data_IF_966691862296
#
_entry.id   IF_966691862296
#
_cell.length_a   1.000
_cell.length_b   1.000
_cell.length_c   1.000
_cell.angle_alpha   90.00
_cell.angle_beta   90.00
_cell.angle_gamma   90.00
#
_symmetry.space_group_name_H-M   'P 1'
#
loop_
_entity.id
_entity.type
_entity.pdbx_description
1 polymer ?
#
# COMPACT_ATOMS: atom_id res chain seq x y z
N UNK A 1 -5.18 55.93 48.16
CA UNK A 1 -4.77 56.38 46.85
C UNK A 1 -4.00 54.85 46.56
N UNK A 2 -4.84 53.54 45.90
CA UNK A 2 -4.27 52.38 45.77
C UNK A 2 -3.96 52.12 44.51
N UNK A 3 -2.89 51.92 43.88
CA UNK A 3 -2.37 51.68 42.58
C UNK A 3 -2.63 50.28 42.25
N UNK A 4 -3.70 49.67 41.48
CA UNK A 4 -4.31 48.57 41.22
C UNK A 4 -3.31 48.79 39.81
N UNK A 5 -2.54 47.32 39.76
CA UNK A 5 -1.61 47.07 38.84
C UNK A 5 -1.87 45.31 38.91
N UNK A 6 -2.62 45.33 37.75
CA UNK A 6 -3.41 43.89 37.02
C UNK A 6 -2.43 43.63 36.37
N UNK A 7 -1.68 42.09 36.28
CA UNK A 7 -0.93 41.39 35.92
C UNK A 7 -1.47 40.49 34.61
N UNK A 8 -1.50 41.09 33.20
CA UNK A 8 -1.79 40.71 32.22
C UNK A 8 -1.03 39.96 31.92
N UNK A 9 -0.80 38.72 32.65
CA UNK A 9 -0.28 37.16 31.65
C UNK A 9 -0.98 36.10 31.19
N UNK A 10 -2.56 36.35 30.60
CA UNK A 10 -2.92 35.16 30.20
C UNK A 10 -3.15 35.06 28.99
N UNK A 11 -2.85 35.72 27.62
CA UNK A 11 -3.18 35.50 26.43
C UNK A 11 -2.14 35.12 25.79
N UNK A 12 -0.57 35.21 25.95
CA UNK A 12 0.29 34.55 25.13
C UNK A 12 0.35 32.91 25.42
N UNK A 13 -0.20 32.44 26.41
CA UNK A 13 0.00 31.19 25.79
C UNK A 13 -0.94 30.23 25.53
N UNK A 14 -1.94 31.08 25.48
CA UNK A 14 -3.24 30.64 24.23
C UNK A 14 -3.43 30.77 22.88
N UNK A 15 -2.64 31.47 22.53
CA UNK A 15 -1.89 31.59 21.42
C UNK A 15 -0.92 30.36 20.80
N UNK A 16 -0.07 30.14 22.05
CA UNK A 16 1.12 29.71 21.16
C UNK A 16 0.38 28.12 21.26
N UNK A 17 -0.16 27.50 22.02
CA UNK A 17 -1.13 26.57 22.15
C UNK A 17 -1.96 26.06 20.66
N UNK A 18 -2.60 27.36 20.60
CA UNK A 18 -3.44 27.34 19.48
C UNK A 18 -2.45 27.18 17.89
N UNK A 19 -1.61 27.98 17.82
CA UNK A 19 -0.33 27.93 17.30
C UNK A 19 0.25 26.45 16.63
N UNK A 20 0.16 25.72 18.12
CA UNK A 20 1.36 24.02 17.98
C UNK A 20 -0.20 23.17 17.53
N UNK A 21 -1.13 23.47 18.15
CA UNK A 21 -2.26 23.15 17.58
C UNK A 21 -2.27 22.29 16.16
N UNK A 22 -2.19 23.86 15.94
CA UNK A 22 -2.50 24.48 13.82
C UNK A 22 -1.46 23.37 13.03
N UNK A 23 -0.32 23.43 13.83
CA UNK A 23 1.24 22.89 13.31
C UNK A 23 0.61 21.61 13.18
N UNK A 24 0.91 20.85 14.33
CA UNK A 24 0.44 19.63 14.73
C UNK A 24 -0.85 19.14 13.60
N UNK A 25 -1.87 19.89 13.31
CA UNK A 25 -3.15 19.39 12.27
C UNK A 25 -2.45 19.63 10.90
N UNK A 26 -1.38 20.27 10.91
CA UNK A 26 -1.45 20.20 9.26
C UNK A 26 -0.28 18.96 9.26
N UNK A 27 0.16 18.92 9.68
CA UNK A 27 1.38 17.84 9.78
C UNK A 27 0.79 16.39 9.61
N UNK A 28 -0.10 16.09 10.46
CA UNK A 28 -1.24 15.11 10.60
C UNK A 28 -1.74 14.43 9.35
N UNK A 29 -2.26 15.65 8.26
CA UNK A 29 -2.74 15.67 7.23
C UNK A 29 -1.84 15.56 5.97
N UNK A 30 -0.88 16.10 6.06
CA UNK A 30 0.75 16.06 4.69
C UNK A 30 0.96 14.54 4.79
N UNK A 31 0.79 13.91 3.80
CA UNK A 31 1.45 12.97 3.25
C UNK A 31 2.84 13.03 2.98
N UNK A 32 3.45 12.50 4.43
CA UNK A 32 4.76 12.19 4.13
C UNK A 32 5.21 10.31 4.82
N UNK A 33 4.21 9.77 4.74
CA UNK A 33 4.84 8.67 4.96
C UNK A 33 4.42 7.56 3.40
N UNK A 34 4.84 6.54 3.46
CA UNK A 34 4.73 5.44 2.21
C UNK A 34 4.05 4.09 2.60
N UNK A 35 3.34 3.80 1.88
CA UNK A 35 3.29 2.24 1.76
C UNK A 35 3.21 1.96 0.43
N UNK A 36 3.35 0.72 0.15
CA UNK A 36 3.59 -0.05 -1.08
C UNK A 36 2.45 -1.37 -1.37
N UNK A 37 1.84 -1.60 -2.59
CA UNK A 37 1.14 -2.19 -3.32
C UNK A 37 1.45 -3.20 -4.14
N UNK A 38 2.03 -4.41 -4.14
CA UNK A 38 2.65 -5.45 -4.57
C UNK A 38 1.53 -6.17 -5.25
N UNK A 39 1.53 -5.62 -6.46
CA UNK A 39 0.38 -6.40 -7.55
C UNK A 39 1.24 -7.82 -7.97
N UNK A 40 0.85 -9.03 -8.54
CA UNK A 40 1.97 -10.41 -8.65
C UNK A 40 1.03 -10.97 -9.73
N UNK A 41 1.54 -11.51 -11.09
CA UNK A 41 0.88 -12.87 -11.19
C UNK A 41 2.30 -14.02 -11.35
N UNK A 42 2.03 -14.95 -10.68
CA UNK A 42 2.99 -16.09 -10.34
C UNK A 42 2.59 -17.10 -11.72
N UNK A 43 3.30 -17.77 -11.92
CA UNK A 43 3.17 -18.89 -12.95
C UNK A 43 2.64 -19.95 -11.84
N UNK A 44 2.36 -20.22 -11.02
CA UNK A 44 2.12 -21.49 -10.31
C UNK A 44 0.86 -21.18 -9.82
N UNK A 45 0.06 -20.63 -10.00
CA UNK A 45 -0.81 -20.08 -9.23
C UNK A 45 -2.42 -21.54 -10.31
N UNK A 46 -2.87 -21.35 -9.12
CA UNK A 46 -3.80 -23.39 -9.35
C UNK A 46 -4.77 -22.58 -10.23
N UNK A 47 -5.14 -23.12 -11.10
CA UNK A 47 -5.69 -23.55 -12.34
C UNK A 47 -7.14 -22.94 -12.35
N UNK A 48 -8.05 -22.92 -11.23
CA UNK A 48 -9.18 -22.21 -10.71
C UNK A 48 -9.18 -20.71 -10.38
N UNK A 49 -8.17 -20.55 -9.52
CA UNK A 49 -8.36 -18.72 -9.69
C UNK A 49 -7.83 -18.61 -10.78
N UNK A 50 -7.00 -19.11 -11.61
CA UNK A 50 -6.46 -18.17 -12.78
C UNK A 50 -7.74 -17.63 -14.07
N UNK A 51 -8.30 -18.96 -14.19
CA UNK A 51 -9.79 -18.94 -14.58
C UNK A 51 -10.67 -17.54 -14.33
N UNK A 52 -11.14 -17.15 -13.03
CA UNK A 52 -11.46 -16.54 -12.56
C UNK A 52 -10.65 -14.85 -13.31
N UNK A 53 -9.63 -14.76 -13.47
CA UNK A 53 -8.44 -13.52 -13.62
C UNK A 53 -7.66 -13.64 -14.68
N UNK A 54 -8.55 -14.85 -15.59
CA UNK A 54 -7.65 -15.07 -16.83
C UNK A 54 -7.24 -13.93 -17.69
N UNK A 55 -8.15 -12.49 -17.73
CA UNK A 55 -7.95 -11.47 -18.53
C UNK A 55 -7.23 -10.70 -17.91
N UNK A 56 -7.04 -10.58 -16.82
CA UNK A 56 -5.98 -9.60 -15.86
C UNK A 56 -5.02 -9.66 -15.23
N UNK A 57 -3.81 -8.69 -15.82
CA UNK A 57 -2.56 -9.22 -15.83
C UNK A 57 -1.99 -9.20 -14.63
N UNK A 58 -2.64 -9.52 -13.74
CA UNK A 58 -1.90 -9.83 -11.75
C UNK A 58 -3.31 -10.19 -11.22
N UNK A 59 -3.05 -11.33 -10.44
CA UNK A 59 -3.85 -11.89 -9.61
C UNK A 59 -3.97 -11.97 -8.02
N UNK A 60 -3.03 -11.10 -7.87
CA UNK A 60 -2.44 -10.81 -6.05
C UNK A 60 -2.35 -10.15 -5.72
N UNK A 61 -2.54 -9.74 -4.70
CA UNK A 61 -2.30 -8.14 -3.94
C UNK A 61 -1.68 -8.44 -2.56
N UNK A 62 -0.45 -7.49 -2.35
CA UNK A 62 -0.10 -7.69 -0.93
C UNK A 62 0.59 -5.80 -0.52
N UNK A 63 0.67 -6.22 0.67
CA UNK A 63 0.32 -4.69 1.47
C UNK A 63 2.29 -4.89 2.09
N UNK A 64 3.12 -3.96 1.92
CA UNK A 64 4.30 -4.11 2.60
C UNK A 64 4.35 -2.68 2.75
N UNK A 65 5.16 -1.73 3.48
CA UNK A 65 5.72 -1.13 4.62
C UNK A 65 7.13 -0.18 4.16
N UNK A 66 7.88 -0.86 3.23
CA UNK A 66 9.22 -0.63 3.01
C UNK A 66 9.23 -0.70 1.32
N UNK A 67 10.39 0.04 0.71
CA UNK A 67 10.26 0.28 -0.57
C UNK A 67 11.12 -1.47 -1.12
N UNK A 68 11.68 -2.15 -0.15
CA UNK A 68 12.63 -3.15 -0.14
C UNK A 68 12.05 -4.22 -0.23
N UNK A 69 9.77 -3.87 -0.10
CA UNK A 69 9.36 -5.37 0.20
C UNK A 69 9.60 -6.16 1.32
N UNK A 70 10.17 -6.27 2.23
CA UNK A 70 10.64 -6.90 3.63
C UNK A 70 9.80 -7.19 4.50
N UNK A 71 9.39 -5.98 4.79
CA UNK A 71 7.90 -5.95 5.74
C UNK A 71 6.31 -6.03 4.58
N UNK A 72 6.07 -7.25 4.45
CA UNK A 72 5.20 -7.45 3.42
C UNK A 72 3.92 -8.38 3.80
N UNK A 73 2.45 -8.04 3.76
CA UNK A 73 1.74 -8.81 4.15
C UNK A 73 0.52 -9.09 3.26
N UNK A 74 -0.23 -10.36 3.24
CA UNK A 74 -1.19 -11.14 2.13
C UNK A 74 -1.98 -11.96 3.03
N UNK A 75 -2.84 -12.38 2.34
CA UNK A 75 -3.99 -13.30 2.67
C UNK A 75 -3.37 -14.45 1.47
N UNK A 76 -2.76 -15.42 1.63
CA UNK A 76 -2.25 -16.38 0.37
C UNK A 76 -2.06 -17.67 1.25
N UNK A 77 -1.87 -18.98 0.27
CA UNK A 77 -1.13 -19.90 0.96
C UNK A 77 -0.25 -19.60 1.86
N UNK A 78 -0.38 -20.45 2.51
CA UNK A 78 0.91 -21.01 4.34
C UNK A 78 1.92 -21.31 3.69
N UNK A 79 1.64 -22.40 2.64
CA UNK A 79 2.74 -23.12 1.95
C UNK A 79 2.47 -23.95 1.00
N UNK A 80 3.43 -24.22 0.46
CA UNK A 80 3.62 -24.95 -1.33
C UNK A 80 2.74 -26.29 -1.00
N UNK A 81 3.00 -27.28 0.05
CA UNK A 81 2.44 -28.40 -0.06
C UNK A 81 0.78 -28.67 0.10
N UNK A 82 0.04 -27.80 0.46
CA UNK A 82 -1.53 -27.82 0.45
C UNK A 82 -1.89 -26.63 -0.04
N UNK A 83 -2.24 -26.66 -1.46
CA UNK A 83 -3.21 -25.38 -1.86
C UNK A 83 -4.45 -24.80 -1.05
N UNK A 84 -4.89 -25.73 0.00
CA UNK A 84 -6.26 -25.05 0.78
C UNK A 84 -5.98 -24.64 1.77
N UNK A 85 -4.51 -24.41 2.42
CA UNK A 85 -4.09 -23.92 3.83
C UNK A 85 -3.56 -22.57 3.43
N UNK A 86 -4.40 -21.56 2.90
CA UNK A 86 -4.21 -19.97 2.94
C UNK A 86 -4.49 -19.48 4.10
N UNK A 87 -4.00 -18.37 4.19
CA UNK A 87 -4.63 -17.16 5.31
C UNK A 87 -3.29 -15.94 5.50
N UNK A 88 -3.33 -15.28 6.78
CA UNK A 88 -2.65 -13.79 6.62
C UNK A 88 -1.17 -14.71 6.89
N UNK A 89 -0.38 -14.20 6.34
CA UNK A 89 1.33 -14.29 5.63
C UNK A 89 2.03 -13.24 6.16
N UNK A 90 3.52 -13.43 6.22
CA UNK A 90 4.20 -12.69 5.69
C UNK A 90 4.92 -13.11 4.77
N UNK A 91 5.40 -12.36 3.23
CA UNK A 91 5.30 -12.59 2.25
C UNK A 91 6.93 -12.32 2.12
N UNK A 92 7.74 -13.02 1.74
CA UNK A 92 9.15 -13.22 1.27
C UNK A 92 9.21 -13.06 -0.57
N UNK A 93 10.13 -11.69 -0.88
CA UNK A 93 10.46 -12.16 -2.47
C UNK A 93 11.28 -13.06 -2.94
N UNK A 94 12.14 -13.52 -1.76
CA UNK A 94 12.94 -14.18 -2.31
C UNK A 94 12.77 -15.51 -1.94
N UNK A 95 11.81 -15.89 -1.00
CA UNK A 95 11.44 -17.04 -0.44
C UNK A 95 10.19 -17.39 -1.13
N UNK A 96 9.98 -18.99 -0.71
CA UNK A 96 8.07 -19.46 -0.40
C UNK A 96 8.16 -19.41 -2.13
N UNK A 97 6.90 -18.93 -2.79
CA UNK A 97 6.31 -19.45 -3.92
C UNK A 97 7.34 -18.06 -4.94
N UNK A 98 7.61 -16.60 -4.73
CA UNK A 98 8.00 -15.92 -5.28
C UNK A 98 9.42 -16.60 -5.44
N UNK A 99 10.38 -16.78 -4.09
CA UNK A 99 12.02 -17.28 -4.59
C UNK A 99 11.96 -18.44 -5.38
N UNK A 100 10.58 -19.26 -6.20
CA UNK A 100 10.70 -20.67 -6.88
C UNK A 100 10.12 -20.20 -8.02
N UNK A 101 9.66 -18.80 -8.13
CA UNK A 101 8.96 -18.56 -9.88
C UNK A 101 9.75 -17.35 -10.08
N UNK A 102 11.09 -17.40 -11.02
CA UNK A 102 11.46 -16.03 -11.54
C UNK A 102 10.82 -15.90 -12.80
N UNK A 103 10.23 -16.58 -13.49
CA UNK A 103 9.30 -15.51 -14.44
C UNK A 103 7.89 -14.66 -13.54
N UNK A 104 7.77 -14.67 -12.05
CA UNK A 104 6.67 -14.16 -11.63
C UNK A 104 6.71 -12.21 -12.01
N UNK A 105 5.53 -12.10 -12.85
CA UNK A 105 5.98 -10.35 -12.99
C UNK A 105 4.85 -10.04 -11.55
N UNK A 106 5.48 -8.97 -11.84
CA UNK A 106 4.44 -7.54 -10.68
C UNK A 106 4.72 -6.20 -11.33
N UNK A 107 3.96 -5.39 -10.68
CA UNK A 107 3.90 -3.89 -10.37
C UNK A 107 4.02 -3.76 -8.37
N UNK A 108 4.72 -2.83 -8.46
CA UNK A 108 4.95 -1.68 -7.24
C UNK A 108 4.63 -0.53 -7.74
N UNK A 109 3.48 -0.82 -6.15
CA UNK A 109 2.94 1.01 -6.43
C UNK A 109 3.19 1.20 -5.11
N UNK A 110 3.40 2.69 -4.91
CA UNK A 110 3.69 3.41 -3.75
C UNK A 110 2.86 4.38 -3.84
N UNK A 111 2.22 4.40 -2.09
CA UNK A 111 1.10 5.00 -1.94
C UNK A 111 1.59 6.09 -1.03
N UNK A 112 1.71 7.47 -0.64
CA UNK A 112 1.55 8.25 0.55
C UNK A 112 0.39 8.41 1.05
N UNK A 113 0.48 8.77 2.25
CA UNK A 113 -0.15 8.80 3.26
C UNK A 113 0.40 9.12 4.47
N UNK A 114 -0.79 9.83 5.01
CA UNK A 114 -0.40 10.89 6.37
C UNK A 114 0.00 10.23 7.52
N UNK A 115 1.15 10.35 8.10
CA UNK A 115 1.36 9.75 9.54
C UNK A 115 -0.08 9.17 10.65
N UNK A 116 -0.85 9.90 10.42
CA UNK A 116 -1.74 9.04 11.71
C UNK A 116 -2.02 8.07 10.57
N UNK A 117 -2.48 8.08 9.52
CA UNK A 117 -3.11 6.87 8.47
C UNK A 117 -1.78 5.70 8.67
N UNK A 118 -0.41 6.23 8.18
CA UNK A 118 0.42 5.00 8.55
C UNK A 118 0.58 4.51 10.18
N UNK A 119 0.32 5.08 10.94
CA UNK A 119 -0.02 4.72 12.53
C UNK A 119 -1.14 3.76 12.29
N UNK A 120 -1.52 3.98 12.24
CA UNK A 120 -3.28 2.97 11.65
C UNK A 120 -2.92 1.87 11.28
N UNK A 121 -2.46 2.15 9.88
CA UNK A 121 -1.66 0.92 9.15
C UNK A 121 -1.26 0.16 9.96
N UNK A 122 -0.11 0.34 10.29
CA UNK A 122 0.96 -0.47 11.32
C UNK A 122 -0.19 -1.33 12.96
N UNK A 123 -0.93 -0.39 12.95
CA UNK A 123 -1.77 -1.02 14.42
C UNK A 123 -2.78 -1.94 13.72
N UNK A 124 -3.42 -2.28 12.73
CA UNK A 124 -4.20 -3.20 11.70
C UNK A 124 -3.09 -4.26 11.47
N UNK A 125 -2.06 -4.18 11.16
CA UNK A 125 -1.32 -5.21 10.62
C UNK A 125 -0.53 -6.15 12.35
N UNK A 126 -0.41 -4.80 12.53
CA UNK A 126 0.05 -5.55 14.62
C UNK A 126 -1.16 -6.81 14.57
N UNK A 127 -2.79 -5.96 14.75
CA UNK A 127 -3.13 -7.21 15.08
C UNK A 127 -3.15 -8.29 14.55
N UNK A 128 -3.19 -8.52 13.21
CA UNK A 128 -3.09 -9.30 12.53
C UNK A 128 -2.39 -10.42 12.98
N UNK A 129 -0.84 -9.47 12.87
CA UNK A 129 -0.02 -10.70 13.13
C UNK A 129 0.09 -11.45 14.48
N UNK A 130 -0.48 -10.78 15.61
CA UNK A 130 -0.93 -11.57 17.19
C UNK A 130 -2.22 -12.39 16.86
N UNK A 131 -2.95 -12.36 16.14
CA UNK A 131 -3.66 -13.02 15.78
C UNK A 131 -4.20 -14.18 14.50
N UNK A 132 -2.79 -14.06 14.06
CA UNK A 132 -2.97 -14.62 12.48
C UNK A 132 -3.90 -16.07 12.57
N UNK A 133 -3.50 -16.83 13.57
CA UNK A 133 -4.24 -18.24 13.82
C UNK A 133 -5.95 -18.72 13.71
N UNK A 134 -6.20 -16.95 13.75
CA UNK A 134 -7.63 -16.56 13.57
C UNK A 134 -8.27 -16.50 12.70
N UNK A 135 -7.26 -16.30 11.17
CA UNK A 135 -7.76 -15.87 10.07
C UNK A 135 -7.60 -16.42 9.40
N UNK A 136 -9.05 -16.78 8.45
CA UNK A 136 -8.81 -18.41 7.39
C UNK A 136 -9.10 -17.12 6.25
N UNK A 137 -9.08 -18.30 4.90
CA UNK A 137 -9.18 -17.21 3.03
C UNK A 137 -10.76 -17.52 3.09
N UNK A 138 -11.20 -16.16 2.09
CA UNK A 138 -12.95 -15.82 2.40
C UNK A 138 -12.91 -16.75 0.78
N UNK A 139 -12.90 -17.88 0.13
CA UNK A 139 -12.72 -18.91 -0.88
C UNK A 139 -14.15 -18.34 -1.39
N UNK A 140 -15.20 -18.29 -0.41
CA UNK A 140 -16.93 -17.77 -0.84
C UNK A 140 -16.46 -16.51 -1.27
N UNK A 141 -15.84 -15.58 -0.43
CA UNK A 141 -15.92 -14.36 -1.02
C UNK A 141 -15.29 -14.13 -2.65
N UNK A 142 -14.16 -15.03 -2.98
CA UNK A 142 -13.76 -14.83 -4.59
C UNK A 142 -15.03 -15.43 -5.19
N UNK A 143 -16.04 -16.44 -5.53
CA UNK A 143 -17.39 -16.92 -5.67
C UNK A 143 -17.59 -15.32 -5.89
N UNK A 144 -18.09 -14.51 -5.25
CA UNK A 144 -19.03 -13.43 -4.46
C UNK A 144 -18.67 -12.70 -5.81
N UNK A 145 -16.97 -11.87 -5.70
CA UNK A 145 -16.48 -11.16 -6.90
C UNK A 145 -17.01 -11.49 -8.26
N UNK A 146 -17.15 -12.46 -8.59
CA UNK A 146 -17.64 -13.14 -10.32
C UNK A 146 -19.60 -12.55 -10.27
N UNK A 147 -19.58 -12.86 -9.12
CA UNK A 147 -21.03 -12.83 -9.49
C UNK A 147 -21.87 -11.18 -8.96
N UNK A 148 -20.30 -10.28 -8.76
CA UNK A 148 -20.83 -8.98 -8.79
C UNK A 148 -21.08 -9.08 -7.27
N UNK A 149 -21.27 -9.82 -6.15
CA UNK A 149 -21.86 -10.02 -5.27
C UNK A 149 -21.13 -10.02 -3.64
N UNK A 150 -20.80 -8.85 -3.07
CA UNK A 150 -19.90 -8.61 -1.74
C UNK A 150 -19.95 -9.73 -1.00
N UNK A 151 -18.93 -10.77 -0.20
CA UNK A 151 -19.50 -11.77 0.60
C UNK A 151 -18.25 -11.63 1.43
N UNK A 152 -18.05 -10.92 2.72
CA UNK A 152 -17.78 -10.72 3.96
C UNK A 152 -17.91 -12.14 5.06
N UNK A 153 -16.86 -12.49 5.29
CA UNK A 153 -17.14 -13.24 6.48
C UNK A 153 -16.04 -12.77 7.15
N UNK A 154 -16.56 -13.34 8.77
CA UNK A 154 -15.66 -12.69 9.73
C UNK A 154 -14.22 -13.26 10.13
N UNK A 155 -13.52 -12.80 10.50
CA UNK A 155 -11.86 -13.32 10.32
C UNK A 155 -11.60 -13.87 8.79
N UNK A 156 -11.96 -13.93 7.62
CA UNK A 156 -11.80 -14.46 6.20
C UNK A 156 -11.75 -13.60 5.72
N UNK A 157 -10.65 -13.15 4.47
CA UNK A 157 -10.38 -12.48 3.36
C UNK A 157 -9.69 -13.01 2.70
N UNK A 158 -9.54 -12.30 1.51
CA UNK A 158 -8.66 -12.81 -0.13
C UNK A 158 -7.88 -11.46 -0.13
N UNK A 159 -6.26 -11.80 -0.79
CA UNK A 159 -5.28 -11.18 -0.81
C UNK A 159 -6.12 -9.60 -1.28
N UNK A 160 -6.77 -9.17 -2.27
CA UNK A 160 -6.93 -7.50 -2.32
C UNK A 160 -7.99 -6.96 -1.76
N UNK A 161 -8.78 -8.32 -0.80
CA UNK A 161 -10.11 -7.79 -0.18
C UNK A 161 -8.76 -7.13 1.22
N UNK A 162 -8.10 -8.27 1.84
CA UNK A 162 -7.46 -7.72 2.78
C UNK A 162 -6.69 -6.34 2.82
N UNK A 163 -5.93 -6.01 1.56
CA UNK A 163 -5.41 -4.73 0.84
C UNK A 163 -6.12 -3.27 1.11
N UNK A 164 -7.00 -3.32 0.46
CA UNK A 164 -8.68 -2.88 0.60
C UNK A 164 -8.83 -2.54 2.62
N UNK A 165 -9.33 -3.58 2.67
CA UNK A 165 -9.59 -3.22 4.18
C UNK A 165 -8.86 -2.73 5.14
N UNK A 166 -7.53 -3.01 5.13
CA UNK A 166 -6.25 -2.53 5.31
C UNK A 166 -6.10 -0.69 5.78
N UNK A 167 -6.17 -0.60 4.56
CA UNK A 167 -5.97 1.33 3.58
C UNK A 167 -7.25 1.96 3.99
N UNK A 168 -8.83 1.24 3.97
CA UNK A 168 -9.92 1.58 3.99
C UNK A 168 -10.00 2.11 5.69
N UNK A 169 -9.86 1.37 6.59
CA UNK A 169 -9.65 1.29 7.87
C UNK A 169 -8.58 2.12 8.45
N UNK A 170 -7.69 2.33 7.89
CA UNK A 170 -6.75 3.78 8.38
C UNK A 170 -7.15 5.01 7.82
N UNK A 171 -8.19 4.77 7.01
CA UNK A 171 -9.24 6.13 6.52
C UNK A 171 -8.00 7.00 5.50
N UNK A 172 -7.70 5.96 4.15
CA UNK A 172 -7.32 6.29 3.29
C UNK A 172 -8.01 6.25 2.46
N UNK A 173 -8.45 7.26 0.83
CA UNK A 173 -9.75 7.17 0.30
C UNK A 173 -9.51 5.83 -0.87
N UNK A 174 -10.17 5.39 -1.11
CA UNK A 174 -10.22 4.59 -2.03
C UNK A 174 -11.26 4.50 -2.96
N UNK A 175 -11.45 3.67 -4.10
CA UNK A 175 -11.68 3.57 -5.48
C UNK A 175 -13.32 3.50 -4.93
N UNK A 176 -13.90 3.56 -4.02
CA UNK A 176 -15.51 3.57 -3.55
C UNK A 176 -16.37 2.03 -3.64
N UNK A 177 -15.09 1.26 -3.48
CA UNK A 177 -15.98 -0.43 -3.64
C UNK A 177 -16.13 -1.47 -2.63
N UNK A 178 -16.78 -1.81 -2.26
CA UNK A 178 -16.90 -2.72 -1.07
C UNK A 178 -15.66 -3.74 -0.84
N UNK A 179 -14.77 -3.90 0.72
CA UNK A 179 -13.88 -4.58 0.56
C UNK A 179 -14.27 -5.78 -0.12
N UNK A 180 -15.19 -6.14 0.07
CA UNK A 180 -15.47 -7.83 -0.40
C UNK A 180 -15.44 -8.19 -2.13
N UNK A 181 -15.33 -6.73 -3.02
CA UNK A 181 -15.39 -6.67 -4.59
C UNK A 181 -14.30 -6.54 -4.79
N UNK A 182 -13.38 -5.87 -3.91
CA UNK A 182 -11.59 -5.61 -4.48
C UNK A 182 -11.16 -6.57 -5.19
N UNK A 183 -10.93 -6.45 -6.25
CA UNK A 183 -9.73 -6.71 -6.98
C UNK A 183 -8.40 -6.17 -7.21
N UNK A 184 -7.36 -7.37 -7.85
CA UNK A 184 -5.90 -6.78 -8.24
C UNK A 184 -6.50 -5.26 -8.89
N UNK A 185 -6.66 -5.60 -9.88
CA UNK A 185 -6.91 -5.00 -10.91
C UNK A 185 -7.49 -3.29 -10.47
N UNK A 186 -7.83 -2.82 -9.39
CA UNK A 186 -8.61 -2.35 -8.93
C UNK A 186 -7.80 -1.19 -8.41
N UNK A 187 -6.35 -1.72 -7.78
CA UNK A 187 -5.42 -1.10 -7.71
C UNK A 187 -4.75 -0.56 -9.01
N UNK A 188 -4.39 -1.90 -10.02
CA UNK A 188 -3.55 -1.12 -11.11
C UNK A 188 -4.17 0.28 -11.55
N UNK A 189 -5.80 0.47 -11.74
CA UNK A 189 -6.22 1.47 -12.41
C UNK A 189 -6.87 2.37 -11.69
N UNK A 190 -5.94 2.54 -10.46
CA UNK A 190 -6.34 3.64 -9.18
C UNK A 190 -5.30 4.52 -9.54
N UNK A 191 -6.08 5.77 -9.49
CA UNK A 191 -4.94 7.03 -9.82
C UNK A 191 -4.26 7.79 -8.94
N UNK A 192 -3.93 7.34 -7.45
CA UNK A 192 -3.60 7.61 -6.08
C UNK A 192 -1.74 7.26 -6.20
N UNK A 193 -2.05 5.59 -6.26
CA UNK A 193 -0.85 5.24 -6.22
C UNK A 193 0.37 5.38 -7.64
N UNK A 194 1.27 6.02 -7.44
CA UNK A 194 2.65 6.32 -8.35
C UNK A 194 3.17 4.81 -8.46
N UNK A 195 3.37 4.49 -9.44
CA UNK A 195 4.60 3.45 -10.45
C UNK A 195 5.43 3.21 -10.31
N UNK A 196 5.88 2.03 -9.22
CA UNK A 196 7.63 2.38 -8.96
C UNK A 196 8.30 1.54 -9.98
N UNK A 197 7.63 0.41 -10.22
CA UNK A 197 8.31 -0.45 -10.81
C UNK A 197 7.37 -1.40 -11.39
N UNK A 198 7.08 -1.78 -13.40
CA UNK A 198 6.79 -2.97 -13.31
C UNK A 198 7.65 -3.93 -14.26
N UNK A 199 7.82 -4.69 -13.80
CA UNK A 199 8.49 -6.15 -14.66
C UNK A 199 8.64 -7.30 -13.82
N UNK A 200 9.68 -8.04 -14.19
CA UNK A 200 10.15 -9.77 -13.41
C UNK A 200 10.23 -9.15 -11.88
N UNK A 201 9.52 -9.75 -11.05
CA UNK A 201 10.11 -9.28 -9.73
C UNK A 201 11.59 -9.95 -9.25
N UNK A 202 12.20 -11.01 -10.18
CA UNK A 202 13.70 -11.21 -9.32
C UNK A 202 14.80 -10.06 -9.93
N UNK A 203 13.98 -9.40 -11.07
CA UNK A 203 14.94 -8.44 -11.14
C UNK A 203 14.62 -6.94 -9.88
N UNK A 204 13.37 -6.62 -9.29
CA UNK A 204 13.44 -5.80 -8.59
C UNK A 204 14.36 -5.12 -7.65
N UNK A 205 15.08 -5.75 -7.15
CA UNK A 205 15.87 -5.63 -5.69
C UNK A 205 17.72 -4.58 -7.17
N UNK A 206 17.85 -5.35 -8.34
CA UNK A 206 18.75 -4.87 -8.76
C UNK A 206 17.94 -3.93 -9.64
N UNK A 207 16.78 -3.44 -9.95
CA UNK A 207 16.15 -2.16 -9.94
C UNK A 207 16.50 -0.84 -8.99
N UNK A 208 16.04 -1.56 -7.95
CA UNK A 208 16.03 -0.28 -6.72
C UNK A 208 17.87 -0.25 -6.64
N UNK A 209 18.79 -1.00 -6.29
CA UNK A 209 19.93 -0.79 -6.50
C UNK A 209 20.78 0.73 -7.85
N UNK A 210 19.68 0.34 -8.82
CA UNK A 210 20.10 1.34 -9.87
C UNK A 210 19.63 2.81 -9.78
N UNK A 211 18.32 2.56 -8.86
CA UNK A 211 17.78 3.84 -9.25
C UNK A 211 17.12 4.41 -8.13
N UNK A 212 17.60 4.14 -6.98
CA UNK A 212 17.58 4.90 -5.76
C UNK A 212 18.77 4.48 -4.57
N UNK A 213 19.77 5.97 -4.38
CA UNK A 213 20.39 5.77 -3.26
C UNK A 213 20.17 5.21 -2.10
N UNK A 214 21.18 4.75 -1.27
CA UNK A 214 21.25 4.03 0.17
C UNK A 214 21.33 4.85 0.97
N UNK A 215 21.12 5.21 2.32
CA UNK A 215 21.64 5.45 2.91
C UNK A 215 22.43 4.98 4.12
N UNK A 216 23.61 5.80 5.04
CA UNK A 216 24.51 4.98 6.02
C UNK A 216 23.87 3.52 6.48
N UNK A 217 22.80 3.54 6.88
CA UNK A 217 22.32 1.97 7.01
C UNK A 217 21.94 0.89 6.14
N UNK A 218 22.22 1.49 4.71
CA UNK A 218 22.13 0.73 4.07
C UNK A 218 20.59 0.72 3.12
N UNK A 219 19.62 1.37 3.54
CA UNK A 219 18.27 1.37 3.03
C UNK A 219 18.11 2.28 2.02
N UNK A 220 17.19 1.87 1.39
CA UNK A 220 17.07 2.69 -0.23
C UNK A 220 16.13 3.78 0.54
N UNK A 221 16.86 5.35 -0.02
CA UNK A 221 16.50 7.12 0.59
C UNK A 221 15.30 7.10 -0.52
N UNK A 222 14.18 7.13 0.06
CA UNK A 222 12.70 7.20 -0.48
C UNK A 222 13.27 9.00 -0.48
N UNK A 223 12.63 9.08 -2.31
CA UNK A 223 12.13 10.62 -2.70
C UNK A 223 11.39 11.08 -1.55
N UNK A 224 11.39 12.10 -0.61
CA UNK A 224 9.99 12.55 0.25
C UNK A 224 9.77 13.55 -0.87
N UNK A 225 8.31 13.53 -0.24
CA UNK A 225 6.83 13.78 -1.47
C UNK A 225 6.96 15.69 -1.56
N UNK A 226 7.52 16.08 -1.06
CA UNK A 226 7.80 17.70 -1.70
C UNK A 226 8.71 17.95 -3.31
N UNK A 227 8.53 16.96 -4.32
CA UNK A 227 9.23 16.67 -5.56
C UNK A 227 7.61 16.20 -6.08
N UNK A 228 6.83 15.76 -5.80
CA UNK A 228 6.02 15.05 -6.38
C UNK A 228 5.15 16.14 -7.29
N UNK A 229 5.01 17.17 -7.23
CA UNK A 229 4.34 18.42 -7.72
C UNK A 229 5.52 18.63 -9.29
N UNK A 230 6.75 18.68 -8.70
CA UNK A 230 7.61 19.24 -9.70
C UNK A 230 8.44 18.34 -10.97
N UNK A 231 7.54 16.74 -10.40
CA UNK A 231 7.97 15.44 -11.01
C UNK A 231 6.66 15.35 -12.26
N UNK A 232 5.85 15.14 -11.74
CA UNK A 232 4.68 15.51 -12.23
C UNK A 232 4.50 16.71 -13.57
N UNK A 233 5.10 17.91 -13.37
CA UNK A 233 5.08 18.90 -13.76
C UNK A 233 6.54 18.76 -15.26
N UNK A 234 7.78 17.99 -14.79
CA UNK A 234 8.05 17.67 -15.74
C UNK A 234 7.56 16.95 -16.80
N UNK A 235 6.97 15.91 -16.70
CA UNK A 235 6.69 14.57 -16.92
C UNK A 235 5.46 15.30 -18.15
N UNK A 236 4.65 16.20 -17.86
CA UNK A 236 3.48 16.87 -18.71
C UNK A 236 4.36 17.79 -19.39
N UNK A 237 5.06 18.64 -18.89
CA UNK A 237 6.19 19.51 -20.03
C UNK A 237 6.76 18.85 -21.33
N UNK A 238 7.33 17.79 -20.77
CA UNK A 238 8.08 16.74 -22.07
C UNK A 238 7.22 16.02 -22.97
N UNK A 239 5.98 15.80 -22.29
CA UNK A 239 4.99 14.81 -23.00
C UNK A 239 4.47 16.27 -24.03
N UNK A 240 4.30 17.86 -23.68
CA UNK A 240 3.67 18.74 -24.39
C UNK A 240 4.63 18.98 -25.55
N UNK A 241 6.47 19.14 -25.16
CA UNK A 241 7.54 19.35 -26.16
C UNK A 241 7.06 18.47 -26.75
N UNK A 242 7.19 16.84 -26.50
CA UNK A 242 7.29 16.18 -27.55
C UNK A 242 5.99 15.55 -28.17
N UNK A 243 5.05 16.03 -28.24
CA UNK A 243 3.90 16.24 -28.83
C UNK A 243 3.70 17.16 -29.71
N UNK A 244 4.60 18.67 -29.61
CA UNK A 244 4.70 19.73 -30.42
C UNK A 244 5.42 19.56 -30.84
N UNK A 245 6.77 18.44 -31.31
CA UNK A 245 7.63 17.98 -32.09
C UNK A 245 7.80 17.49 -33.02
N UNK A 246 6.40 16.68 -33.35
CA UNK A 246 5.36 15.42 -34.03
C UNK A 246 4.25 16.22 -34.58
N UNK A 247 4.21 17.52 -34.76
CA UNK A 247 3.31 17.89 -35.93
C UNK A 247 4.27 19.07 -36.64
#
# INVERSE_FOLDING_TARGET
>A
MVLDGGFQMSNKNASSKKNIRKINQKKNTEKTKCVYILLSKTSTIPSRVIKMWTKEPYAHASLALDIELEEMYSFARKGVKNPFNCGFISEDIEKGIFGRDVETRCRVLRLWVTANQHKKILKILNKFKKEKSFYGYNYIGIFGVICNKAVERRYNYFCSQFVYYVLDRAGVRMFGKKPGLARPEDFRTWDEPELIYEGKLHDYRKYLSENYPKDENGKYIEKTGVNYDLYNKKETILNIETAAALM
#
